data_IF_492606697378
#
_entry.id   IF_492606697378
#
_cell.length_a   1.000
_cell.length_b   1.000
_cell.length_c   1.000
_cell.angle_alpha   90.00
_cell.angle_beta   90.00
_cell.angle_gamma   90.00
#
_symmetry.space_group_name_H-M   'P 1'
#
loop_
_entity.id
_entity.type
_entity.pdbx_description
1 polymer ?
#
# COMPACT_ATOMS: atom_id res chain seq x y z
N UNK A 1 -24.91 18.82 -13.88
CA UNK A 1 -24.69 19.14 -12.38
C UNK A 1 -23.35 18.72 -11.69
N UNK A 2 -22.64 19.11 -11.74
CA UNK A 2 -21.45 19.07 -10.74
C UNK A 2 -19.83 19.37 -11.41
N UNK A 3 -20.09 20.21 -12.48
CA UNK A 3 -18.75 20.67 -13.07
C UNK A 3 -17.76 21.54 -11.79
N UNK A 4 -18.76 21.97 -10.44
CA UNK A 4 -17.81 22.45 -9.47
C UNK A 4 -16.66 21.33 -8.38
N UNK A 5 -16.61 20.32 -8.89
CA UNK A 5 -15.84 19.57 -8.49
C UNK A 5 -14.42 19.12 -8.73
N UNK A 6 -13.98 20.28 -9.94
CA UNK A 6 -12.31 19.87 -10.34
C UNK A 6 -11.67 21.29 -10.30
N UNK A 7 -12.38 22.17 -9.14
CA UNK A 7 -11.96 23.43 -8.80
C UNK A 7 -10.92 23.31 -7.27
N UNK A 8 -10.14 24.42 -6.89
CA UNK A 8 -9.71 24.40 -5.91
C UNK A 8 -9.84 23.88 -4.64
N UNK A 9 -11.52 23.58 -4.45
CA UNK A 9 -11.84 23.21 -3.38
C UNK A 9 -11.76 21.53 -3.12
N UNK A 10 -11.61 21.02 -4.51
CA UNK A 10 -12.11 19.89 -4.50
C UNK A 10 -11.22 18.55 -3.58
N UNK A 11 -9.69 18.85 -3.07
CA UNK A 11 -9.03 18.64 -2.29
C UNK A 11 -8.95 18.64 -0.74
N UNK A 12 -9.59 19.54 -0.81
CA UNK A 12 -10.16 20.01 0.89
C UNK A 12 -11.81 19.51 1.24
N UNK A 13 -12.08 19.42 -0.01
CA UNK A 13 -13.81 18.26 0.19
C UNK A 13 -13.27 16.99 0.34
N UNK A 14 -12.26 16.28 -0.04
CA UNK A 14 -11.69 15.21 -0.04
C UNK A 14 -11.19 14.85 1.17
N UNK A 15 -10.04 15.44 1.76
CA UNK A 15 -10.01 15.57 3.32
C UNK A 15 -10.92 15.97 4.28
N UNK A 16 -11.59 16.73 4.47
CA UNK A 16 -13.23 16.83 5.30
C UNK A 16 -13.98 15.68 4.95
N UNK A 17 -13.75 15.18 4.00
CA UNK A 17 -14.69 13.50 3.82
C UNK A 17 -14.37 12.66 4.29
N UNK A 18 -13.45 12.68 4.51
CA UNK A 18 -12.01 11.26 4.90
C UNK A 18 -12.08 11.62 6.30
N UNK A 19 -12.23 12.68 7.14
CA UNK A 19 -11.99 13.10 8.40
C UNK A 19 -13.52 12.73 8.82
N UNK A 20 -14.80 12.92 8.38
CA UNK A 20 -15.92 12.63 8.45
C UNK A 20 -16.18 11.04 8.43
N UNK A 21 -15.75 10.41 8.00
CA UNK A 21 -15.84 8.76 7.68
C UNK A 21 -14.88 8.11 9.07
N UNK A 22 -13.86 8.83 8.97
CA UNK A 22 -12.80 8.38 10.06
C UNK A 22 -13.57 8.49 11.31
N UNK A 23 -14.49 9.28 11.74
CA UNK A 23 -15.33 9.95 13.36
C UNK A 23 -16.46 8.84 12.95
N UNK A 24 -17.23 8.88 11.82
CA UNK A 24 -18.31 8.07 11.69
C UNK A 24 -18.44 6.96 11.43
N UNK A 25 -17.63 6.10 10.38
CA UNK A 25 -17.91 5.17 9.90
C UNK A 25 -16.55 3.84 9.96
N UNK A 26 -15.34 4.32 9.64
CA UNK A 26 -14.74 3.65 9.53
C UNK A 26 -12.78 4.53 9.71
N UNK A 27 -11.60 3.63 10.04
CA UNK A 27 -10.58 4.12 9.79
C UNK A 27 -9.59 3.92 9.23
N UNK A 28 -10.14 3.37 8.34
CA UNK A 28 -9.24 3.52 7.09
C UNK A 28 -9.13 4.54 5.96
N UNK A 29 -8.56 5.79 6.75
CA UNK A 29 -8.23 7.20 6.02
C UNK A 29 -7.51 6.94 4.95
N UNK A 30 -6.67 6.21 4.63
CA UNK A 30 -5.69 6.33 3.29
C UNK A 30 -7.17 5.95 1.97
N UNK A 31 -8.06 4.62 2.12
CA UNK A 31 -8.31 3.90 1.47
C UNK A 31 -9.67 5.10 1.26
N UNK A 32 -10.07 5.87 2.54
CA UNK A 32 -11.38 6.93 2.48
C UNK A 32 -10.63 7.64 1.58
N UNK A 33 -9.64 8.79 1.56
CA UNK A 33 -9.11 9.49 0.90
C UNK A 33 -8.81 9.16 -0.19
N UNK A 34 -8.39 7.97 -0.83
CA UNK A 34 -7.89 7.46 -2.25
C UNK A 34 -9.75 7.24 -3.08
N UNK A 35 -10.73 6.61 -2.37
CA UNK A 35 -11.94 6.63 -2.99
C UNK A 35 -12.35 8.13 -3.56
N UNK A 36 -12.66 9.18 -2.53
CA UNK A 36 -13.03 10.38 -2.42
C UNK A 36 -12.22 11.19 -3.57
N UNK A 37 -10.93 10.89 -3.60
CA UNK A 37 -9.88 11.73 -4.53
C UNK A 37 -10.65 11.30 -5.96
N UNK A 38 -10.22 10.15 -6.43
CA UNK A 38 -9.98 9.63 -7.64
C UNK A 38 -11.72 9.56 -7.96
N UNK A 39 -12.68 9.41 -7.40
CA UNK A 39 -14.13 9.19 -7.91
C UNK A 39 -14.48 10.60 -8.79
N UNK A 40 -13.94 11.40 -9.06
CA UNK A 40 -14.43 11.77 -10.27
C UNK A 40 -13.64 11.98 -11.54
N UNK A 41 -12.72 11.20 -11.53
CA UNK A 41 -11.64 11.09 -12.42
C UNK A 41 -12.44 9.82 -13.11
N UNK A 42 -12.76 8.85 -12.15
CA UNK A 42 -13.54 7.93 -12.78
C UNK A 42 -14.71 7.59 -13.21
N UNK A 43 -15.36 8.58 -12.51
CA UNK A 43 -16.90 9.06 -13.48
C UNK A 43 -16.32 10.29 -14.77
N UNK A 44 -15.57 10.48 -15.11
CA UNK A 44 -15.60 11.08 -16.61
C UNK A 44 -16.17 9.44 -17.26
N UNK A 45 -17.05 9.01 -17.05
CA UNK A 45 -16.91 7.86 -17.97
C UNK A 45 -16.22 6.39 -18.06
N UNK A 46 -17.10 5.66 -18.98
CA UNK A 46 -16.55 4.10 -19.58
C UNK A 46 -14.94 4.49 -18.72
N UNK A 47 -14.94 5.43 -20.07
CA UNK A 47 -12.92 5.38 -19.84
C UNK A 47 -12.17 5.80 -19.29
N UNK A 48 -12.57 6.57 -18.12
CA UNK A 48 -11.26 7.18 -16.89
C UNK A 48 -11.68 5.71 -16.46
N UNK A 49 -12.83 5.11 -15.76
CA UNK A 49 -13.07 3.38 -14.75
C UNK A 49 -11.59 2.89 -16.08
N UNK A 50 -11.71 2.27 -16.92
CA UNK A 50 -11.14 1.66 -17.87
C UNK A 50 -9.54 2.28 -17.96
N UNK A 51 -9.05 3.40 -17.65
CA UNK A 51 -7.91 3.89 -17.43
C UNK A 51 -7.36 3.95 -16.35
N UNK A 52 -7.89 3.82 -15.08
CA UNK A 52 -8.03 3.65 -13.73
C UNK A 52 -7.43 1.81 -13.32
N UNK A 53 -8.51 0.90 -14.07
CA UNK A 53 -8.03 -0.47 -13.72
C UNK A 53 -7.32 -0.44 -14.44
N UNK A 54 -6.45 -0.70 -15.62
CA UNK A 54 -5.51 -0.43 -16.15
C UNK A 54 -3.76 0.13 -15.90
N UNK A 55 -4.52 1.09 -14.85
CA UNK A 55 -2.91 1.58 -14.24
C UNK A 55 -2.81 0.63 -13.01
N UNK A 56 -4.37 0.40 -12.49
CA UNK A 56 -3.71 -0.15 -11.06
C UNK A 56 -3.19 -1.92 -11.25
N UNK A 57 -3.68 -2.25 -12.57
CA UNK A 57 -3.17 -3.39 -12.61
C UNK A 57 -1.74 -3.33 -12.86
N UNK A 58 -1.40 -2.42 -13.96
CA UNK A 58 -0.22 -2.79 -13.98
C UNK A 58 0.84 -2.10 -12.88
N UNK A 59 0.29 -1.43 -12.07
CA UNK A 59 0.79 -0.96 -10.65
C UNK A 59 1.10 -2.36 -9.60
N UNK A 60 -0.09 -3.16 -9.98
CA UNK A 60 -0.28 -4.46 -8.68
C UNK A 60 0.80 -5.39 -9.30
N UNK A 61 1.02 -5.94 -10.32
CA UNK A 61 1.91 -6.63 -11.03
C UNK A 61 3.56 -5.99 -11.08
N UNK A 62 3.41 -4.64 -11.01
CA UNK A 62 4.55 -4.25 -11.13
C UNK A 62 5.46 -3.84 -9.64
N UNK A 63 4.77 -3.89 -8.91
CA UNK A 63 4.78 -4.13 -7.29
C UNK A 63 5.35 -5.35 -6.77
N UNK A 64 4.17 -6.66 -7.54
CA UNK A 64 4.99 -8.02 -7.40
C UNK A 64 6.42 -8.28 -8.16
N UNK A 65 6.60 -7.82 -9.18
CA UNK A 65 7.60 -7.52 -9.95
C UNK A 65 9.13 -7.09 -9.24
N UNK A 66 9.04 -5.83 -8.33
CA UNK A 66 9.60 -5.14 -8.24
C UNK A 66 10.14 -6.03 -6.55
N UNK A 67 9.52 -6.47 -5.51
CA UNK A 67 9.90 -6.87 -4.91
C UNK A 67 10.29 -8.49 -4.69
N UNK A 68 9.58 -9.21 -6.05
CA UNK A 68 10.40 -10.69 -5.92
C UNK A 68 11.73 -10.44 -6.72
N UNK A 69 12.21 -9.57 -7.63
CA UNK A 69 13.40 -9.44 -8.37
C UNK A 69 14.10 -8.79 -7.54
N UNK A 70 13.64 -8.11 -6.29
CA UNK A 70 14.88 -7.40 -5.06
C UNK A 70 15.13 -8.71 -4.34
N UNK A 71 13.98 -9.56 -3.83
CA UNK A 71 14.52 -10.34 -2.83
C UNK A 71 15.03 -11.49 -3.50
N UNK A 72 15.12 -12.05 -4.90
CA UNK A 72 15.74 -12.79 -5.42
C UNK A 72 16.90 -12.55 -5.99
N UNK A 73 17.13 -11.74 -6.32
CA UNK A 73 18.71 -10.92 -6.71
C UNK A 73 19.56 -10.51 -5.76
N UNK A 74 19.08 -9.99 -4.63
CA UNK A 74 19.78 -9.28 -3.48
C UNK A 74 20.23 -10.17 -2.52
N UNK A 75 19.22 -11.02 -2.29
CA UNK A 75 18.80 -11.56 -1.08
C UNK A 75 19.50 -13.17 -1.54
N UNK A 76 18.44 -13.91 -2.37
CA UNK A 76 19.20 -14.89 -2.86
C UNK A 76 20.36 -15.52 -3.62
N UNK A 77 20.57 -14.30 -4.55
CA UNK A 77 21.52 -14.14 -5.55
C UNK A 77 21.00 -15.01 -6.70
N UNK A 78 19.69 -15.39 -7.35
CA UNK A 78 19.26 -16.43 -8.39
C UNK A 78 19.44 -15.97 -9.54
N UNK A 79 19.35 -16.73 -10.76
CA UNK A 79 19.07 -16.40 -12.05
C UNK A 79 18.00 -15.96 -12.42
N UNK A 80 18.69 -15.40 -13.20
CA UNK A 80 17.69 -14.36 -13.80
C UNK A 80 15.95 -15.39 -14.62
N UNK A 81 16.51 -16.37 -14.92
CA UNK A 81 15.32 -17.43 -15.09
C UNK A 81 14.43 -17.55 -14.04
N UNK A 82 15.45 -17.91 -12.53
CA UNK A 82 14.28 -18.59 -11.48
C UNK A 82 13.85 -17.11 -10.86
N UNK A 83 14.26 -16.01 -11.27
CA UNK A 83 13.51 -14.44 -10.92
C UNK A 83 11.89 -14.86 -12.34
N UNK A 84 12.09 -15.03 -13.14
CA UNK A 84 11.27 -14.71 -13.89
C UNK A 84 10.17 -15.87 -13.87
N UNK A 85 10.27 -17.14 -13.32
CA UNK A 85 9.81 -18.54 -12.87
C UNK A 85 9.00 -18.22 -10.98
N UNK A 86 9.72 -17.87 -10.45
CA UNK A 86 9.04 -17.18 -9.34
C UNK A 86 7.68 -16.28 -9.34
N UNK A 87 8.17 -15.41 -10.56
CA UNK A 87 7.26 -13.68 -10.89
C UNK A 87 5.89 -14.67 -11.35
N UNK A 88 6.26 -15.79 -12.31
CA UNK A 88 5.12 -16.24 -13.09
C UNK A 88 4.18 -17.26 -11.94
N UNK A 89 5.19 -17.63 -11.53
CA UNK A 89 4.09 -18.86 -10.44
C UNK A 89 2.99 -18.26 -9.26
N UNK A 90 3.93 -17.14 -8.81
CA UNK A 90 3.35 -15.59 -7.90
C UNK A 90 2.37 -15.33 -8.84
N UNK A 91 2.20 -14.66 -10.09
CA UNK A 91 0.91 -13.83 -10.68
C UNK A 91 -0.07 -14.91 -10.98
N UNK A 92 0.73 -15.99 -11.58
CA UNK A 92 -0.67 -17.19 -11.25
C UNK A 92 -1.48 -17.62 -10.73
N UNK A 93 -0.47 -17.93 -9.35
CA UNK A 93 -1.37 -18.19 -8.18
C UNK A 93 -2.53 -17.13 -7.72
N UNK A 94 -1.88 -16.05 -7.70
CA UNK A 94 -3.05 -14.11 -7.41
C UNK A 94 -4.22 -14.42 -8.13
N UNK A 95 -3.62 -14.89 -9.49
CA UNK A 95 -4.79 -14.59 -10.76
C UNK A 95 -5.87 -15.66 -10.85
N UNK A 96 -6.56 -15.61 -9.93
CA UNK A 96 -7.72 -16.31 -9.65
C UNK A 96 -8.97 -15.32 -10.04
N UNK A 97 -10.08 -15.79 -11.29
CA UNK A 97 -10.56 -14.66 -11.83
C UNK A 97 -11.31 -14.13 -11.03
N UNK A 98 -11.89 -14.48 -9.84
CA UNK A 98 -12.85 -14.05 -8.68
C UNK A 98 -12.14 -13.06 -8.24
N UNK A 99 -11.25 -13.19 -7.52
CA UNK A 99 -10.31 -12.53 -7.18
C UNK A 99 -10.10 -11.15 -7.73
N UNK A 100 -9.39 -11.26 -9.04
CA UNK A 100 -9.23 -10.06 -9.68
C UNK A 100 -10.58 -9.38 -10.26
N UNK A 101 -11.37 -9.70 -10.40
CA UNK A 101 -12.88 -8.96 -10.53
C UNK A 101 -13.56 -7.96 -9.58
N UNK A 102 -13.59 -8.83 -8.51
CA UNK A 102 -13.40 -8.01 -6.96
C UNK A 102 -12.22 -6.71 -6.98
N UNK A 103 -11.18 -6.79 -6.85
CA UNK A 103 -9.93 -6.30 -6.75
C UNK A 103 -9.64 -5.26 -7.77
N UNK A 104 -9.95 -5.41 -9.21
CA UNK A 104 -9.26 -4.08 -10.41
C UNK A 104 -10.75 -3.83 -11.20
N UNK A 105 -11.74 -4.39 -10.80
CA UNK A 105 -13.07 -3.72 -11.70
C UNK A 105 -14.25 -3.53 -10.54
N UNK A 106 -13.83 -3.30 -9.39
CA UNK A 106 -14.84 -2.75 -8.40
C UNK A 106 -13.82 -1.54 -8.29
N UNK A 107 -14.35 -0.12 -8.11
CA UNK A 107 -13.84 0.99 -7.95
C UNK A 107 -13.45 0.89 -6.50
N UNK A 108 -13.84 0.84 -5.26
CA UNK A 108 -13.88 0.76 -4.19
C UNK A 108 -13.44 -0.74 -3.69
N UNK A 109 -13.28 -1.46 -4.37
CA UNK A 109 -12.12 -2.57 -3.76
C UNK A 109 -11.02 -2.16 -4.39
N UNK A 110 -10.57 -1.53 -5.28
CA UNK A 110 -9.50 -1.16 -5.98
C UNK A 110 -8.73 -0.14 -5.09
N UNK A 111 -9.39 0.68 -4.61
CA UNK A 111 -9.06 1.89 -3.53
C UNK A 111 -8.81 1.05 -1.91
N UNK A 112 -10.02 0.01 -1.44
CA UNK A 112 -9.60 -0.30 -0.52
C UNK A 112 -8.55 -1.46 -0.19
N UNK A 113 -8.73 -2.30 -1.22
CA UNK A 113 -7.93 -3.58 -1.15
C UNK A 113 -6.38 -3.12 -2.08
N UNK A 114 -6.29 -3.28 -3.61
CA UNK A 114 -5.29 -2.93 -4.67
C UNK A 114 -4.59 -2.18 -4.29
N UNK A 115 -4.70 -0.70 -3.61
CA UNK A 115 -3.65 0.42 -3.50
C UNK A 115 -2.91 -0.32 -2.40
N UNK A 116 -3.95 -0.04 -1.03
CA UNK A 116 -3.09 -0.49 0.10
C UNK A 116 -1.74 -1.75 -0.41
N UNK A 117 -2.67 -2.84 -0.74
CA UNK A 117 -1.12 -3.87 -1.18
C UNK A 117 -0.18 -3.47 -2.01
N UNK A 118 -0.69 -2.48 -3.39
CA UNK A 118 0.72 -2.34 -4.20
C UNK A 118 1.84 -1.22 -3.04
N UNK A 119 1.23 -0.74 -2.30
CA UNK A 119 2.06 0.60 -0.99
C UNK A 119 2.88 -0.73 -0.03
N UNK A 120 1.81 -1.41 0.30
CA UNK A 120 2.81 -2.83 1.27
C UNK A 120 3.73 -3.47 0.72
N UNK A 121 3.55 -3.78 -0.73
CA UNK A 121 4.66 -4.57 -1.25
C UNK A 121 5.65 -3.38 -1.50
N UNK A 122 5.57 -2.42 -2.28
CA UNK A 122 6.16 -1.29 -2.03
C UNK A 122 7.06 -0.67 -1.48
N UNK A 123 6.62 -0.62 -0.07
CA UNK A 123 7.17 -0.32 1.12
C UNK A 123 8.01 -1.60 1.66
N UNK A 124 7.42 -2.78 1.81
CA UNK A 124 8.53 -3.71 1.89
C UNK A 124 9.80 -4.12 1.31
N UNK A 125 9.20 -3.68 -0.18
CA UNK A 125 10.93 -3.57 -1.28
C UNK A 125 11.69 -2.67 -0.50
N UNK A 126 11.54 -1.22 -0.09
CA UNK A 126 12.01 -0.51 -0.07
C UNK A 126 12.77 -0.76 1.63
N UNK A 127 11.84 -1.42 2.18
CA UNK A 127 12.59 -1.19 3.63
C UNK A 127 13.90 -2.60 3.49
N UNK A 128 13.31 -4.06 2.41
CA UNK A 128 14.53 -4.84 2.10
C UNK A 128 15.69 -4.33 1.55
N UNK A 129 15.66 -3.26 0.90
CA UNK A 129 16.63 -2.18 -0.23
C UNK A 129 17.79 -1.73 0.91
N UNK A 130 16.88 -1.10 2.00
CA UNK A 130 17.64 -0.58 2.88
C UNK A 130 18.19 -1.39 3.95
N UNK A 131 17.64 -2.54 4.27
CA UNK A 131 18.27 -3.57 5.30
C UNK A 131 19.44 -4.73 4.60
N UNK A 132 19.25 -4.87 3.51
CA UNK A 132 19.88 -6.03 2.78
C UNK A 132 20.89 -5.44 1.71
N UNK A 133 20.45 -4.20 1.25
CA UNK A 133 21.20 -4.53 -0.44
C UNK A 133 21.81 -3.45 -0.05
N UNK A 134 21.39 -1.88 0.28
CA UNK A 134 22.13 -0.68 0.74
C UNK A 134 21.96 -0.09 1.30
N UNK A 135 22.07 0.93 2.45
CA UNK A 135 21.71 1.50 3.24
C UNK A 135 21.32 2.82 2.34
N UNK A 136 20.17 3.07 2.43
CA UNK A 136 19.75 4.48 1.49
C UNK A 136 18.96 5.55 1.94
N UNK A 137 19.13 6.48 1.94
CA UNK A 137 18.31 7.48 2.18
C UNK A 137 16.97 7.49 1.60
N UNK A 138 16.61 7.46 0.64
CA UNK A 138 15.49 7.51 -0.58
C UNK A 138 14.58 6.24 -0.37
N UNK A 139 15.62 4.92 0.03
CA UNK A 139 14.82 3.03 0.36
C UNK A 139 14.53 3.62 1.42
N UNK A 140 14.83 4.51 2.70
CA UNK A 140 14.49 3.94 3.89
C UNK A 140 13.13 5.24 3.60
N UNK A 141 12.87 6.56 3.31
CA UNK A 141 11.99 7.38 2.75
C UNK A 141 10.65 6.42 2.34
N UNK A 142 11.29 5.78 1.04
CA UNK A 142 10.05 5.13 0.86
C UNK A 142 9.38 3.90 1.50
N UNK A 143 10.25 3.09 2.18
CA UNK A 143 9.56 2.53 2.76
C UNK A 143 8.52 3.12 4.41
N UNK A 144 9.09 4.42 4.35
CA UNK A 144 8.18 5.36 5.80
C UNK A 144 7.16 5.60 5.02
N UNK A 145 7.20 6.24 3.86
CA UNK A 145 6.05 6.47 3.05
C UNK A 145 4.88 5.68 2.95
N UNK A 146 5.69 4.91 1.90
CA UNK A 146 4.68 3.62 1.40
C UNK A 146 3.93 2.75 2.25
N UNK A 147 5.00 2.62 3.49
CA UNK A 147 4.32 1.70 5.21
C UNK A 147 3.39 2.43 5.37
N UNK A 148 3.49 3.98 5.51
CA UNK A 148 2.17 4.58 6.14
C UNK A 148 0.89 4.72 5.53
N UNK A 149 1.42 4.71 4.12
CA UNK A 149 0.20 4.33 2.94
C UNK A 149 -0.76 3.15 2.95
N UNK A 150 0.07 2.13 3.30
CA UNK A 150 -0.22 0.89 3.44
C UNK A 150 -0.93 0.66 4.87
N UNK A 151 -0.86 1.07 5.68
CA UNK A 151 -1.17 0.78 7.36
C UNK A 151 -2.39 2.12 7.70
N UNK A 152 -2.70 2.88 6.75
CA UNK A 152 -3.99 3.79 6.65
C UNK A 152 -4.69 3.06 5.92
N UNK A 153 -4.70 1.86 5.20
CA UNK A 153 -5.19 0.75 4.26
C UNK A 153 -6.30 0.14 5.28
N UNK A 154 -6.73 -1.06 4.61
CA UNK A 154 -7.55 -2.14 4.72
C UNK A 154 -6.69 -2.73 6.24
N UNK A 155 -7.40 -3.25 7.64
CA UNK A 155 -6.73 -3.86 8.88
C UNK A 155 -5.88 -4.92 8.00
N UNK A 156 -6.51 -5.87 7.41
CA UNK A 156 -5.26 -6.79 6.92
C UNK A 156 -3.91 -6.75 6.21
N UNK A 157 -4.34 -5.46 5.78
CA UNK A 157 -3.05 -5.30 4.67
C UNK A 157 -2.02 -4.96 6.16
N UNK A 158 -2.73 -3.61 7.01
CA UNK A 158 -2.07 -2.97 7.94
C UNK A 158 -0.82 -3.59 9.16
N UNK A 159 -1.83 -5.34 8.72
CA UNK A 159 -1.21 -6.36 9.96
C UNK A 159 -0.17 -7.01 9.56
N UNK A 160 -0.02 -7.53 8.30
CA UNK A 160 0.81 -7.58 7.88
C UNK A 160 1.87 -6.62 7.24
N UNK A 161 2.16 -5.48 7.02
CA UNK A 161 2.86 -4.67 6.56
C UNK A 161 3.85 -4.62 8.15
N UNK A 162 2.63 -4.71 8.93
CA UNK A 162 3.44 -3.97 10.42
C UNK A 162 4.33 -5.07 10.62
N UNK A 163 3.66 -6.46 10.90
CA UNK A 163 4.75 -7.74 11.34
C UNK A 163 5.93 -7.76 10.35
N UNK A 164 5.92 -7.81 8.70
CA UNK A 164 6.68 -7.43 8.13
C UNK A 164 7.80 -6.32 8.51
N UNK A 165 7.48 -5.50 8.94
CA UNK A 165 7.95 -4.44 9.23
C UNK A 165 9.17 -4.72 10.59
N UNK A 166 8.13 -5.44 12.18
CA UNK A 166 8.80 -5.82 12.80
C UNK A 166 10.10 -6.44 12.94
N UNK A 167 9.56 -7.88 12.39
CA UNK A 167 10.73 -8.67 12.24
C UNK A 167 11.87 -7.97 11.04
N UNK A 168 11.89 -7.62 10.33
CA UNK A 168 13.24 -6.32 9.77
C UNK A 168 13.78 -5.87 11.04
N UNK A 169 13.00 -4.91 11.72
CA UNK A 169 13.38 -4.29 13.11
C UNK A 169 13.79 -4.98 13.83
N UNK A 170 13.16 -6.19 14.42
CA UNK A 170 14.08 -6.96 15.40
C UNK A 170 15.51 -7.75 14.71
N UNK A 171 15.55 -7.78 13.60
CA UNK A 171 16.31 -8.60 13.36
C UNK A 171 17.73 -7.59 13.10
N UNK A 172 17.21 -6.13 12.72
CA UNK A 172 18.65 -5.22 12.74
C UNK A 172 18.66 -4.89 14.34
N UNK A 173 18.07 -4.93 14.87
CA UNK A 173 18.40 -4.26 16.75
C UNK A 173 19.36 -5.30 16.95
N UNK A 174 19.07 -6.92 16.70
CA UNK A 174 19.38 -7.75 17.26
C UNK A 174 21.08 -7.90 16.36
N UNK A 175 21.24 -8.02 15.02
CA UNK A 175 22.44 -7.95 14.44
C UNK A 175 23.15 -6.60 14.69
N UNK A 176 22.86 -5.64 15.60
CA UNK A 176 23.24 -4.39 15.80
C UNK A 176 23.68 -3.57 13.99
N UNK A 177 22.70 -3.68 13.49
CA UNK A 177 22.94 -3.01 12.10
C UNK A 177 23.04 -1.74 12.16
N UNK A 178 23.95 -0.91 11.32
CA UNK A 178 24.20 0.43 11.26
C UNK A 178 22.63 1.27 10.95
N UNK A 179 22.09 0.82 10.08
CA UNK A 179 20.61 1.39 9.91
C UNK A 179 19.80 1.42 10.70
N UNK A 180 19.39 0.29 11.84
CA UNK A 180 18.93 -0.04 13.00
C UNK A 180 17.48 1.05 13.42
N UNK A 181 18.49 2.10 13.95
CA UNK A 181 17.37 3.31 14.00
C UNK A 181 16.40 3.98 13.20
N UNK A 182 17.04 3.32 11.54
CA UNK A 182 15.92 3.88 10.30
C UNK A 182 14.95 2.93 10.33
N UNK A 183 15.28 1.27 10.24
CA UNK A 183 14.39 0.45 10.68
C UNK A 183 13.47 0.88 11.44
N UNK A 184 13.81 0.76 12.63
CA UNK A 184 12.80 1.25 13.99
C UNK A 184 11.96 2.72 13.73
N UNK A 185 12.49 3.68 12.77
CA UNK A 185 11.47 4.61 12.38
C UNK A 185 10.75 4.30 11.84
N UNK A 186 10.49 3.52 10.85
CA UNK A 186 10.03 3.09 9.37
C UNK A 186 8.77 2.14 10.01
N UNK A 187 9.18 1.45 10.96
CA UNK A 187 8.50 0.45 11.76
C UNK A 187 7.40 1.07 12.60
N UNK A 188 7.75 2.05 13.21
CA UNK A 188 7.09 2.95 14.44
C UNK A 188 6.10 3.72 13.87
N UNK A 189 6.43 4.37 12.22
CA UNK A 189 5.47 5.31 11.82
C UNK A 189 4.70 4.35 11.08
N UNK A 190 4.92 3.18 10.66
CA UNK A 190 4.07 2.44 10.00
C UNK A 190 2.62 1.74 11.39
N UNK A 191 3.69 1.27 12.19
CA UNK A 191 2.90 1.27 13.60
C UNK A 191 2.27 2.27 14.09
N UNK A 192 2.20 3.60 13.78
CA UNK A 192 1.70 4.77 14.45
C UNK A 192 0.44 4.78 13.23
N UNK A 193 0.57 4.38 12.16
CA UNK A 193 -0.80 4.57 10.95
C UNK A 193 -1.79 3.77 11.24
N UNK A 194 -1.05 2.09 11.75
CA UNK A 194 -2.08 0.95 11.57
C UNK A 194 -2.82 1.20 13.10
N UNK A 195 -2.30 2.04 14.13
CA UNK A 195 -2.74 2.10 15.24
C UNK A 195 -4.14 3.29 15.01
N UNK A 196 -3.89 4.24 14.56
CA UNK A 196 -4.84 5.28 14.43
C UNK A 196 -5.97 4.85 13.90
N UNK A 197 -5.60 3.97 12.52
CA UNK A 197 -6.23 3.16 11.71
C UNK A 197 -7.50 2.36 12.43
N UNK A 198 -6.72 1.31 13.48
CA UNK A 198 -7.39 0.55 14.50
C UNK A 198 -8.77 1.25 15.42
N UNK A 199 -7.90 2.41 16.38
CA UNK A 199 -8.69 2.86 17.17
C UNK A 199 -9.52 4.16 16.81
N UNK A 200 -9.72 4.43 15.37
CA UNK A 200 -10.50 5.31 15.09
C UNK A 200 -12.06 5.19 15.60
N UNK A 201 -12.63 6.22 16.01
CA UNK A 201 -14.08 6.18 16.72
C UNK A 201 -15.01 5.42 15.71
N UNK A 202 -15.01 5.71 14.08
CA UNK A 202 -16.27 5.34 13.72
C UNK A 202 -16.09 3.50 13.27
N UNK A 203 -15.21 3.12 13.69
CA UNK A 203 -14.66 1.71 13.61
C UNK A 203 -15.76 0.91 14.87
N UNK A 204 -15.72 1.71 16.31
CA UNK A 204 -16.52 1.22 17.19
C UNK A 204 -18.11 2.23 17.25
N UNK A 205 -18.63 3.02 16.38
CA UNK A 205 -19.91 3.36 16.00
C UNK A 205 -20.82 2.76 15.17
N UNK A 206 -20.19 1.42 14.73
CA UNK A 206 -20.66 0.48 13.88
C UNK A 206 -21.45 -0.51 14.38
N UNK A 207 -21.07 -0.51 15.83
CA UNK A 207 -21.96 -1.63 16.35
C UNK A 207 -23.13 -1.09 17.07
#
# INVERSE_FOLDING_TARGET
KDSRMLGEGYLQLSVKRTIEMYFTWQGTFVTNFLCYYTAPYVRLGSAGMRIFCAINILLFYGSIWLLIHCIMKHLLKCGNLMVLFTYALATWLISNARVLMENFFWFNGICAYTLPLIFGLLGIRHLVRYAFVKESKRDLIGAIVFGFLACGGVLQCSAIVCFVYLLICVWGFWTKYNGRKGLGAAFLIAFISALANCLAPGNFTRQ
#
